data_IF_328802388993
#
_entry.id   IF_328802388993
#
_cell.length_a   1.000
_cell.length_b   1.000
_cell.length_c   1.000
_cell.angle_alpha   90.00
_cell.angle_beta   90.00
_cell.angle_gamma   90.00
#
_symmetry.space_group_name_H-M   'P 1'
#
loop_
_entity.id
_entity.type
_entity.pdbx_description
1 polymer ?
#
# COMPACT_ATOMS: atom_id res chain seq x y z
N UNK A 1 -9.59 68.77 -37.56
CA UNK A 1 -8.60 69.04 -36.26
C UNK A 1 -9.32 67.97 -35.37
N UNK A 2 -8.55 67.15 -35.14
CA UNK A 2 -8.21 65.94 -34.60
C UNK A 2 -8.22 65.85 -32.88
N UNK A 3 -8.70 65.65 -31.72
CA UNK A 3 -8.34 65.43 -30.72
C UNK A 3 -8.81 63.81 -30.12
N UNK A 4 -7.15 62.95 -29.76
CA UNK A 4 -7.20 62.06 -29.45
C UNK A 4 -7.84 61.58 -28.06
N UNK A 5 -8.59 60.41 -27.04
CA UNK A 5 -8.56 60.23 -25.90
C UNK A 5 -7.98 58.51 -26.13
N UNK A 6 -6.79 59.04 -25.62
CA UNK A 6 -6.54 57.58 -24.71
C UNK A 6 -6.89 56.70 -23.31
N UNK A 7 -7.41 56.16 -23.70
CA UNK A 7 -7.78 55.22 -22.43
C UNK A 7 -6.73 54.57 -21.34
N UNK A 8 -6.26 54.53 -20.80
CA UNK A 8 -5.54 53.52 -19.97
C UNK A 8 -6.20 52.73 -19.08
N UNK A 9 -6.10 51.31 -19.75
CA UNK A 9 -6.44 50.44 -18.88
C UNK A 9 -5.23 49.98 -17.65
N UNK A 10 -5.37 50.14 -16.68
CA UNK A 10 -4.38 49.49 -15.57
C UNK A 10 -4.87 48.43 -15.53
N UNK A 11 -3.68 47.47 -15.81
CA UNK A 11 -4.06 46.34 -15.20
C UNK A 11 -3.74 45.99 -13.96
N UNK A 12 -4.33 45.07 -13.18
CA UNK A 12 -3.98 44.85 -11.70
C UNK A 12 -3.07 43.74 -12.21
N UNK A 13 -2.00 43.89 -12.04
CA UNK A 13 -0.98 42.51 -11.48
C UNK A 13 -1.32 42.22 -10.23
N UNK A 14 -1.99 41.24 -10.02
CA UNK A 14 -1.74 40.08 -8.42
C UNK A 14 -0.56 40.07 -8.21
N UNK A 15 0.79 40.25 -7.43
CA UNK A 15 2.02 39.69 -7.43
C UNK A 15 1.28 38.60 -6.40
N UNK A 16 1.42 37.58 -6.97
CA UNK A 16 1.76 36.07 -5.86
C UNK A 16 3.26 36.42 -5.42
N UNK A 17 3.59 37.11 -4.71
CA UNK A 17 4.32 37.03 -3.51
C UNK A 17 4.53 35.09 -2.67
N UNK A 18 5.43 34.80 -3.79
CA UNK A 18 5.94 33.32 -3.19
C UNK A 18 6.83 33.50 -2.04
N UNK A 19 6.28 33.37 -0.86
CA UNK A 19 6.55 33.01 0.34
C UNK A 19 7.69 31.98 0.52
N UNK A 20 9.03 31.93 -0.34
CA UNK A 20 9.91 31.25 -0.16
C UNK A 20 9.47 30.34 1.40
N UNK A 21 9.58 29.31 1.76
CA UNK A 21 9.72 28.49 3.23
C UNK A 21 11.19 28.73 3.75
N UNK A 22 11.28 29.24 5.18
CA UNK A 22 12.20 29.50 5.95
C UNK A 22 13.31 28.90 6.17
N UNK A 23 13.00 26.98 5.37
CA UNK A 23 14.65 26.03 5.34
C UNK A 23 15.16 26.55 4.34
N UNK A 24 15.23 27.55 3.09
CA UNK A 24 16.12 27.55 2.49
C UNK A 24 17.30 28.70 2.54
N UNK A 25 17.12 29.47 4.15
CA UNK A 25 17.98 30.73 4.18
C UNK A 25 19.42 29.83 5.17
N UNK A 26 19.75 28.70 5.19
CA UNK A 26 20.02 28.05 6.54
C UNK A 26 21.57 27.07 5.35
N UNK A 27 21.67 27.69 4.16
CA UNK A 27 23.36 27.35 3.56
C UNK A 27 24.75 27.64 4.62
N UNK A 28 24.96 27.85 5.26
CA UNK A 28 26.09 28.33 6.13
C UNK A 28 26.40 27.85 6.90
N UNK A 29 25.78 27.18 7.22
CA UNK A 29 26.38 25.81 8.93
C UNK A 29 26.50 24.62 8.15
N UNK A 30 27.75 24.57 8.66
CA UNK A 30 28.03 22.64 7.46
C UNK A 30 27.02 22.13 7.61
N UNK A 31 27.28 21.14 6.89
CA UNK A 31 26.03 19.76 6.86
C UNK A 31 26.01 19.30 8.10
N UNK A 32 25.55 18.83 8.87
CA UNK A 32 25.18 17.53 9.96
C UNK A 32 25.47 16.69 9.76
N UNK A 33 26.74 15.98 10.60
CA UNK A 33 27.34 14.70 9.96
C UNK A 33 27.05 13.38 11.32
N UNK A 34 26.60 12.62 11.10
CA UNK A 34 26.42 11.29 11.97
C UNK A 34 27.14 10.63 12.02
N UNK A 35 28.03 9.66 12.78
CA UNK A 35 28.98 8.71 12.73
C UNK A 35 28.62 7.21 13.17
N UNK A 36 28.39 6.24 12.49
CA UNK A 36 27.93 5.13 12.57
C UNK A 36 28.94 4.54 14.08
N UNK A 37 28.31 3.73 14.65
CA UNK A 37 28.97 2.59 15.33
C UNK A 37 30.02 1.59 15.16
N UNK A 38 31.48 1.03 15.14
CA UNK A 38 31.89 0.26 14.47
C UNK A 38 30.94 -1.09 14.70
N UNK A 39 30.56 -1.65 15.58
CA UNK A 39 29.24 -2.48 15.38
C UNK A 39 27.88 -2.04 15.06
N UNK A 40 27.60 -1.68 13.42
CA UNK A 40 26.22 -1.86 13.26
C UNK A 40 25.42 -3.00 12.31
N UNK A 41 24.37 -2.90 12.69
CA UNK A 41 23.74 -4.00 11.81
C UNK A 41 24.13 -4.11 10.77
N UNK A 42 24.16 -5.36 10.33
CA UNK A 42 24.71 -5.91 8.81
C UNK A 42 24.09 -5.55 7.92
N UNK A 43 22.17 -5.11 7.88
CA UNK A 43 21.35 -4.47 7.18
C UNK A 43 21.74 -3.03 6.69
N UNK A 44 22.44 -2.10 7.41
CA UNK A 44 22.83 -1.11 6.76
C UNK A 44 24.24 -1.03 5.62
N UNK A 45 24.59 -2.34 5.78
CA UNK A 45 25.83 -2.42 4.98
C UNK A 45 24.97 -2.99 3.49
N UNK A 46 24.13 -3.92 3.62
CA UNK A 46 23.46 -5.00 3.09
C UNK A 46 22.33 -3.40 2.22
N UNK A 47 22.32 -2.15 2.67
CA UNK A 47 21.53 -1.10 1.56
C UNK A 47 20.15 -0.69 2.35
N UNK A 48 20.02 -1.37 3.44
CA UNK A 48 18.91 -0.97 4.53
C UNK A 48 18.85 0.67 4.49
N UNK A 49 17.60 1.59 3.90
CA UNK A 49 18.20 3.14 4.44
C UNK A 49 17.77 3.37 6.03
N UNK A 50 17.08 2.65 6.72
CA UNK A 50 17.17 2.86 8.50
C UNK A 50 18.71 2.60 9.36
N UNK A 51 18.30 3.61 9.52
CA UNK A 51 19.75 3.88 11.13
C UNK A 51 19.10 4.35 12.30
N UNK A 52 19.43 3.55 13.17
CA UNK A 52 18.27 3.68 14.72
C UNK A 52 19.51 4.49 15.73
N UNK A 53 18.65 5.13 16.37
CA UNK A 53 19.59 5.77 17.50
C UNK A 53 20.84 5.23 18.38
N UNK A 54 20.44 3.81 18.43
CA UNK A 54 21.21 3.09 18.82
C UNK A 54 22.95 2.45 17.98
N UNK A 55 22.59 2.99 16.79
CA UNK A 55 23.51 2.96 16.13
C UNK A 55 24.62 3.61 15.48
N UNK A 56 24.33 5.01 16.03
CA UNK A 56 24.92 5.81 16.25
C UNK A 56 26.25 6.37 17.38
N UNK A 57 27.39 6.97 17.18
CA UNK A 57 27.96 6.56 18.06
C UNK A 57 27.97 8.30 18.12
N UNK A 58 28.20 9.51 17.30
CA UNK A 58 28.79 10.88 17.38
C UNK A 58 27.90 11.66 16.30
N UNK A 59 27.62 12.62 16.29
CA UNK A 59 26.77 13.95 15.78
C UNK A 59 27.92 15.13 15.59
N UNK A 60 28.09 15.52 14.92
CA UNK A 60 29.13 16.46 14.46
C UNK A 60 28.22 17.27 13.78
N UNK A 61 27.35 18.89 14.35
CA UNK A 61 27.03 20.52 14.02
C UNK A 61 25.66 20.18 14.48
N UNK A 62 24.57 21.08 13.88
CA UNK A 62 23.59 21.10 14.53
C UNK A 62 22.39 20.44 13.89
N UNK A 63 21.49 19.63 15.43
CA UNK A 63 20.47 18.64 14.76
C UNK A 63 19.60 19.20 14.82
N UNK A 64 18.75 19.48 13.21
CA UNK A 64 17.27 20.06 13.12
C UNK A 64 16.54 19.22 12.59
N UNK A 65 15.28 18.50 13.13
CA UNK A 65 14.88 17.55 12.72
C UNK A 65 13.79 17.87 11.63
N UNK A 66 14.47 16.89 10.60
CA UNK A 66 13.51 16.52 9.39
C UNK A 66 14.57 17.42 8.28
N UNK A 67 15.94 17.84 8.91
CA UNK A 67 17.05 18.48 7.83
C UNK A 67 17.70 17.17 7.11
N UNK A 68 18.48 17.10 6.20
CA UNK A 68 19.47 16.69 5.26
C UNK A 68 20.79 16.60 6.32
N UNK A 69 21.22 15.34 6.69
CA UNK A 69 22.44 15.06 7.30
C UNK A 69 23.39 14.14 6.28
N UNK A 70 24.62 14.28 6.45
CA UNK A 70 25.72 13.35 5.69
C UNK A 70 25.53 12.01 6.99
N UNK A 71 26.43 10.67 6.63
CA UNK A 71 26.56 9.88 7.22
C UNK A 71 27.49 9.02 7.01
N UNK A 72 28.38 8.38 7.79
CA UNK A 72 29.74 7.90 7.55
C UNK A 72 29.59 6.57 8.60
N UNK A 73 30.32 5.72 8.29
CA UNK A 73 30.71 4.73 8.48
C UNK A 73 32.02 5.16 9.96
N UNK A 74 32.04 4.52 10.92
CA UNK A 74 33.18 4.18 12.22
C UNK A 74 34.82 4.62 11.35
N UNK A 75 34.88 4.57 10.04
CA UNK A 75 36.34 4.36 9.59
C UNK A 75 36.15 5.69 8.83
N UNK A 76 35.01 6.62 9.09
CA UNK A 76 35.19 7.96 8.45
C UNK A 76 34.42 7.94 7.02
N UNK A 77 34.26 6.77 6.43
CA UNK A 77 33.80 6.34 5.01
C UNK A 77 32.70 6.86 4.83
N UNK A 78 32.18 7.70 3.44
CA UNK A 78 30.85 8.07 3.56
C UNK A 78 29.33 6.59 3.41
N UNK A 79 28.48 7.05 4.11
CA UNK A 79 27.82 5.91 4.25
C UNK A 79 26.28 6.00 2.93
N UNK A 80 26.39 7.24 3.20
CA UNK A 80 25.07 7.88 3.00
C UNK A 80 24.54 9.35 3.07
N UNK A 81 23.31 10.00 2.45
CA UNK A 81 22.91 10.84 2.94
C UNK A 81 21.31 10.99 2.84
N UNK A 82 21.08 11.65 3.58
CA UNK A 82 19.57 11.21 4.33
C UNK A 82 18.85 12.57 4.89
N UNK A 83 17.73 12.35 6.02
CA UNK A 83 16.89 13.20 6.76
C UNK A 83 17.02 12.51 7.98
N UNK A 84 17.33 13.76 9.15
CA UNK A 84 17.02 13.27 10.79
C UNK A 84 15.96 13.24 11.28
N UNK A 85 16.02 12.53 12.18
CA UNK A 85 14.75 13.14 13.37
C UNK A 85 14.88 12.02 14.38
N UNK A 86 15.14 13.11 15.56
CA UNK A 86 15.51 12.70 17.20
C UNK A 86 14.09 12.45 17.56
N UNK A 87 13.47 12.55 17.62
CA UNK A 87 12.08 12.03 17.62
C UNK A 87 11.07 10.96 17.37
N UNK A 88 12.00 10.35 16.33
CA UNK A 88 11.41 8.77 15.55
C UNK A 88 13.19 7.73 16.24
N UNK A 89 11.99 6.54 16.47
CA UNK A 89 13.05 5.78 16.70
C UNK A 89 14.20 5.01 15.58
N UNK A 90 13.84 5.73 14.42
CA UNK A 90 14.53 5.52 13.10
C UNK A 90 15.38 6.64 13.15
N UNK A 91 16.43 6.87 13.53
CA UNK A 91 16.63 8.21 13.63
C UNK A 91 17.54 9.05 12.20
N UNK A 92 18.01 8.22 11.48
CA UNK A 92 18.28 8.73 10.20
C UNK A 92 17.18 7.67 9.29
N UNK A 93 16.59 8.47 8.13
CA UNK A 93 16.51 7.46 6.84
C UNK A 93 17.36 8.19 5.50
N UNK A 94 18.11 6.93 5.23
CA UNK A 94 18.75 7.54 4.07
C UNK A 94 18.25 7.61 2.45
N UNK A 95 18.08 8.61 1.81
CA UNK A 95 17.88 8.60 0.71
C UNK A 95 18.63 8.53 -0.42
N UNK A 96 19.98 8.91 -0.10
CA UNK A 96 20.90 8.15 -1.20
C UNK A 96 22.31 7.51 -0.22
N UNK A 97 23.14 6.77 -1.48
CA UNK A 97 24.54 6.41 -0.93
C UNK A 97 25.33 6.93 -1.88
N UNK A 98 24.86 8.11 -2.46
CA UNK A 98 25.93 9.05 -3.47
C UNK A 98 25.74 9.99 -2.30
N UNK A 99 27.11 11.09 -2.82
CA UNK A 99 27.31 12.33 -2.37
C UNK A 99 26.90 13.25 -3.34
N UNK A 100 25.23 13.34 -3.16
CA UNK A 100 24.46 14.00 -4.46
C UNK A 100 24.07 15.13 -3.70
N UNK A 101 23.03 16.28 -4.58
CA UNK A 101 22.35 17.35 -3.69
C UNK A 101 20.73 16.36 -3.57
N UNK A 102 19.95 17.01 -2.44
CA UNK A 102 19.20 16.70 -1.75
C UNK A 102 18.08 17.54 -2.29
N UNK A 103 17.30 17.88 -3.42
CA UNK A 103 16.62 18.95 -4.05
C UNK A 103 15.33 18.72 -4.28
N UNK A 104 14.64 19.52 -5.03
CA UNK A 104 13.27 19.22 -6.20
C UNK A 104 13.70 18.73 -7.20
N UNK A 105 15.12 18.60 -8.11
CA UNK A 105 15.16 18.06 -9.07
C UNK A 105 15.75 16.34 -8.97
N UNK A 106 15.88 15.94 -7.59
CA UNK A 106 16.38 14.47 -7.15
C UNK A 106 14.93 13.63 -6.80
N UNK A 107 13.56 14.32 -6.54
CA UNK A 107 12.52 13.85 -6.40
C UNK A 107 12.26 13.59 -7.45
N UNK A 108 12.27 14.83 -8.50
CA UNK A 108 12.01 14.47 -10.03
C UNK A 108 11.97 13.55 -10.41
N UNK A 109 13.62 13.20 -10.18
CA UNK A 109 14.22 11.72 -10.91
C UNK A 109 13.98 10.96 -10.57
N UNK A 110 13.80 10.33 -9.18
CA UNK A 110 12.89 9.49 -8.39
C UNK A 110 12.32 9.17 -8.75
N UNK A 111 10.87 9.73 -8.89
CA UNK A 111 9.38 9.58 -9.61
C UNK A 111 9.49 9.24 -10.87
N UNK A 112 10.15 10.13 -11.74
CA UNK A 112 10.14 9.64 -12.91
C UNK A 112 10.91 8.30 -13.84
N UNK A 113 11.90 7.66 -12.75
CA UNK A 113 12.07 6.37 -12.80
C UNK A 113 11.78 5.09 -12.39
N UNK A 114 10.62 5.62 -10.87
CA UNK A 114 9.62 4.36 -10.35
C UNK A 114 8.66 4.63 -11.76
N UNK A 115 8.45 5.51 -12.31
CA UNK A 115 7.10 5.67 -13.43
C UNK A 115 7.70 4.79 -14.45
N UNK A 116 9.49 5.11 -14.76
CA UNK A 116 9.50 4.47 -16.25
C UNK A 116 9.65 3.02 -15.48
N UNK A 117 9.40 2.87 -13.98
CA UNK A 117 10.01 1.20 -13.87
C UNK A 117 8.25 0.58 -14.08
N UNK A 118 7.34 1.12 -13.44
CA UNK A 118 6.30 0.82 -13.45
C UNK A 118 5.39 0.54 -15.17
N UNK A 119 5.80 1.30 -15.61
CA UNK A 119 5.48 1.23 -17.12
C UNK A 119 6.30 -0.37 -17.71
N UNK A 120 7.50 -0.47 -17.54
CA UNK A 120 8.28 -1.30 -18.04
C UNK A 120 7.59 -2.63 -17.89
N UNK A 121 7.33 -2.81 -16.45
CA UNK A 121 6.48 -4.37 -15.40
C UNK A 121 4.93 -4.29 -16.17
N UNK A 122 4.29 -3.29 -16.84
CA UNK A 122 2.97 -3.48 -17.86
C UNK A 122 2.25 -2.51 -16.90
N UNK A 123 2.22 -1.68 -15.63
CA UNK A 123 1.30 -1.08 -15.49
C UNK A 123 1.34 0.56 -15.94
N UNK A 124 0.31 0.95 -16.21
CA UNK A 124 -0.11 1.95 -17.23
C UNK A 124 -1.47 2.90 -16.74
N UNK A 125 -2.18 2.55 -15.79
CA UNK A 125 -3.27 3.64 -15.41
C UNK A 125 -3.15 3.53 -13.73
N UNK A 126 -3.17 2.26 -13.25
CA UNK A 126 -3.39 2.15 -11.62
C UNK A 126 -2.54 1.44 -10.87
N UNK A 127 -1.72 1.96 -9.94
CA UNK A 127 -0.58 1.47 -9.08
C UNK A 127 0.11 2.17 -8.44
N UNK A 128 0.66 1.37 -7.61
CA UNK A 128 1.60 1.60 -6.24
C UNK A 128 2.82 2.36 -7.26
N UNK A 129 2.67 4.01 -7.45
CA UNK A 129 4.17 4.43 -7.89
C UNK A 129 5.23 4.98 -7.38
N UNK A 130 5.30 4.80 -6.00
CA UNK A 130 6.18 4.81 -4.99
C UNK A 130 5.89 3.67 -3.84
N UNK A 131 6.80 3.26 -3.30
CA UNK A 131 6.33 2.09 -2.17
C UNK A 131 7.20 2.02 -1.05
N UNK A 132 7.71 3.35 -0.77
CA UNK A 132 8.56 3.83 0.42
C UNK A 132 10.31 3.27 0.12
N UNK A 133 10.58 2.09 0.77
CA UNK A 133 11.81 1.87 0.59
C UNK A 133 12.37 1.10 -0.64
N UNK A 134 11.33 0.25 -1.48
CA UNK A 134 11.57 0.03 -2.61
C UNK A 134 12.18 0.84 -3.51
N UNK A 135 11.61 2.40 -3.62
CA UNK A 135 11.75 3.15 -4.72
C UNK A 135 12.84 4.37 -3.94
N UNK A 136 13.98 3.77 -2.84
CA UNK A 136 14.85 4.54 -2.03
C UNK A 136 14.38 6.03 -1.50
N UNK A 137 13.11 6.13 -1.44
CA UNK A 137 11.93 7.12 -0.64
C UNK A 137 11.29 6.68 0.55
N UNK A 138 12.38 6.43 1.47
CA UNK A 138 11.19 6.01 2.93
C UNK A 138 10.15 6.96 3.25
N UNK A 139 9.11 6.15 3.75
CA UNK A 139 7.85 6.47 4.47
C UNK A 139 7.53 7.60 3.12
N UNK A 140 7.66 7.25 2.00
CA UNK A 140 6.76 7.88 1.14
C UNK A 140 6.17 6.82 0.29
N UNK A 141 4.24 6.90 0.13
CA UNK A 141 3.41 6.24 -0.19
C UNK A 141 2.68 7.30 -1.17
N UNK A 142 3.44 6.67 -2.72
CA UNK A 142 2.13 7.53 -3.84
C UNK A 142 1.11 6.07 -4.94
N UNK A 143 -0.03 6.59 -4.56
CA UNK A 143 -0.70 5.38 -5.34
C UNK A 143 -1.60 6.27 -6.71
N UNK A 144 -1.28 5.71 -7.90
CA UNK A 144 -1.59 5.96 -9.64
C UNK A 144 -2.92 5.69 -9.21
N UNK A 145 -4.49 6.14 -9.87
CA UNK A 145 -5.44 6.20 -10.02
C UNK A 145 -5.73 6.57 -11.57
N UNK A 146 -5.85 6.46 -12.37
CA UNK A 146 -5.72 6.83 -13.78
C UNK A 146 -4.82 8.41 -13.77
N UNK A 147 -5.37 9.59 -13.42
CA UNK A 147 -4.75 10.90 -13.68
C UNK A 147 -5.07 11.37 -12.06
N UNK A 148 -4.97 10.58 -11.05
CA UNK A 148 -5.60 10.96 -9.84
C UNK A 148 -4.40 10.62 -9.00
N UNK A 149 -4.14 11.16 -8.17
CA UNK A 149 -2.73 10.78 -6.83
C UNK A 149 -3.53 10.86 -5.75
N UNK A 150 -2.86 9.82 -5.06
CA UNK A 150 -3.00 9.57 -3.11
C UNK A 150 -1.45 9.37 -3.18
N UNK A 151 -1.26 10.48 -2.11
CA UNK A 151 -0.17 10.72 -1.02
C UNK A 151 0.41 10.30 -0.25
N UNK A 152 0.95 9.69 0.71
CA UNK A 152 1.11 9.49 2.18
C UNK A 152 2.69 9.92 2.17
N UNK A 153 3.53 10.67 3.46
CA UNK A 153 4.16 11.20 3.56
C UNK A 153 4.39 10.57 5.53
N UNK A 154 5.34 9.36 6.01
CA UNK A 154 4.66 8.75 6.89
C UNK A 154 6.03 9.45 8.08
N UNK A 155 6.95 10.16 7.45
CA UNK A 155 8.00 10.80 8.35
C UNK A 155 8.10 12.53 8.48
N UNK A 156 9.10 12.58 9.63
CA UNK A 156 9.18 14.23 9.33
C UNK A 156 9.62 14.44 8.02
N UNK A 157 10.70 14.49 7.57
CA UNK A 157 11.85 14.65 6.59
C UNK A 157 11.07 14.45 5.07
N UNK A 158 10.39 13.33 5.15
CA UNK A 158 9.91 13.49 3.84
C UNK A 158 8.42 14.55 3.98
N UNK A 159 8.02 14.61 4.52
CA UNK A 159 6.95 15.61 5.01
C UNK A 159 7.12 16.88 4.55
N UNK A 160 8.39 17.44 4.89
CA UNK A 160 9.25 18.36 4.84
C UNK A 160 8.87 18.51 2.85
N UNK A 161 9.53 17.51 2.61
CA UNK A 161 9.92 17.44 0.82
C UNK A 161 8.53 17.23 0.03
N UNK A 162 7.23 17.30 0.66
CA UNK A 162 5.96 17.12 -0.02
C UNK A 162 5.60 18.01 -0.97
N UNK A 163 5.92 19.38 -0.62
CA UNK A 163 6.24 20.66 -2.24
C UNK A 163 6.50 20.10 -3.01
N UNK A 164 8.56 19.93 -3.16
CA UNK A 164 9.01 19.37 -4.07
C UNK A 164 8.26 18.07 -4.61
N UNK A 165 7.82 16.95 -4.31
CA UNK A 165 6.81 15.80 -4.50
C UNK A 165 5.59 15.80 -5.55
N UNK A 166 4.65 17.06 -5.39
CA UNK A 166 3.62 17.71 -5.64
C UNK A 166 4.01 18.11 -6.48
N UNK A 167 5.10 18.98 -7.13
CA UNK A 167 5.21 19.87 -8.07
C UNK A 167 6.12 18.87 -8.89
N UNK A 168 6.83 17.97 -8.90
CA UNK A 168 7.05 16.99 -9.58
C UNK A 168 6.30 15.70 -10.50
N UNK A 169 5.50 15.26 -9.19
CA UNK A 169 3.97 14.37 -9.87
C UNK A 169 3.39 15.39 -10.75
N UNK A 170 3.13 17.20 -10.55
CA UNK A 170 2.60 18.18 -11.33
C UNK A 170 3.30 18.15 -13.06
N UNK A 171 4.56 18.21 -12.29
CA UNK A 171 5.46 18.51 -14.19
C UNK A 171 5.22 16.91 -15.02
N UNK A 172 5.25 15.77 -14.26
CA UNK A 172 5.68 14.08 -14.55
C UNK A 172 4.48 13.98 -15.65
N UNK A 173 3.34 14.09 -14.88
CA UNK A 173 2.18 13.65 -15.28
C UNK A 173 0.73 14.79 -15.38
N UNK A 174 0.96 15.90 -15.12
CA UNK A 174 0.12 17.01 -15.07
C UNK A 174 -1.56 16.17 -14.70
N UNK A 175 -1.78 15.82 -13.27
CA UNK A 175 -2.80 14.88 -12.99
C UNK A 175 -3.93 15.89 -12.84
N UNK A 176 -5.24 15.21 -12.93
CA UNK A 176 -7.01 15.90 -12.45
C UNK A 176 -6.70 16.26 -11.20
N UNK A 177 -5.91 15.37 -10.47
CA UNK A 177 -6.05 15.63 -8.88
C UNK A 177 -4.74 14.74 -8.05
N UNK A 178 -4.45 15.82 -6.50
CA UNK A 178 -3.83 15.24 -5.25
C UNK A 178 -4.47 15.49 -4.59
N UNK A 179 -5.05 13.92 -3.66
CA UNK A 179 -4.35 14.06 -2.39
C UNK A 179 -3.72 13.55 -1.44
N UNK A 180 -3.66 14.41 -0.12
CA UNK A 180 -3.39 13.43 0.96
C UNK A 180 -4.04 12.54 1.87
N UNK A 181 -3.78 11.57 2.06
CA UNK A 181 -3.98 10.43 2.83
C UNK A 181 -3.10 10.18 3.93
N UNK A 182 -2.61 11.57 5.06
CA UNK A 182 -1.85 11.48 6.14
C UNK A 182 -2.87 10.95 7.31
N UNK A 183 -4.02 10.72 7.52
CA UNK A 183 -4.65 10.11 8.72
C UNK A 183 -4.11 9.05 8.96
N UNK A 184 -2.73 8.26 9.12
CA UNK A 184 -2.40 7.11 10.02
C UNK A 184 -1.89 7.41 10.56
N UNK A 185 -1.97 6.41 12.21
CA UNK A 185 -1.19 6.75 13.02
C UNK A 185 0.16 6.60 13.81
N UNK A 186 0.96 5.93 12.46
CA UNK A 186 2.75 6.44 12.65
C UNK A 186 2.73 7.21 12.35
N UNK A 187 2.07 8.47 11.95
CA UNK A 187 3.00 9.59 11.74
C UNK A 187 2.72 10.59 13.49
N UNK A 188 2.05 9.66 14.07
CA UNK A 188 2.73 10.18 15.54
C UNK A 188 3.73 9.75 16.51
N UNK A 189 4.33 8.99 15.57
CA UNK A 189 6.08 8.65 16.17
C UNK A 189 6.95 9.14 15.49
N UNK A 190 6.41 10.04 14.73
CA UNK A 190 7.39 10.96 14.05
C UNK A 190 7.34 12.19 14.46
N UNK A 191 6.25 12.53 15.47
CA UNK A 191 5.85 14.09 15.94
C UNK A 191 5.50 14.36 14.81
N UNK A 192 4.03 14.10 13.95
CA UNK A 192 3.34 14.26 12.70
C UNK A 192 2.12 14.34 13.60
N UNK A 193 1.09 15.18 13.15
CA UNK A 193 -0.27 15.08 13.32
C UNK A 193 -0.73 14.54 12.23
N UNK A 194 -2.12 14.04 12.10
CA UNK A 194 -2.78 13.47 11.48
C UNK A 194 -3.45 14.59 10.09
N UNK A 195 -3.51 14.22 9.17
CA UNK A 195 -4.12 15.25 8.37
C UNK A 195 -4.77 14.28 6.79
N UNK A 196 -5.55 14.95 5.87
CA UNK A 196 -5.75 14.68 4.78
C UNK A 196 -6.29 15.80 4.36
N UNK A 197 -6.31 15.58 2.77
CA UNK A 197 -6.60 17.16 2.16
C UNK A 197 -6.53 17.24 0.36
N UNK A 198 -6.99 18.36 -0.15
CA UNK A 198 -6.45 18.35 -1.36
C UNK A 198 -4.98 19.03 -1.33
N UNK A 199 -4.17 18.40 -2.22
CA UNK A 199 -2.71 19.17 -2.80
C UNK A 199 -2.95 19.95 -4.07
N UNK A 200 -4.06 19.78 -4.53
CA UNK A 200 -4.32 20.30 -6.07
C UNK A 200 -5.90 21.09 -5.17
N UNK A 201 -5.73 21.47 -6.98
CA UNK A 201 -7.36 22.40 -6.87
C UNK A 201 -8.50 21.10 -6.00
N UNK A 202 -9.40 21.19 -5.68
CA UNK A 202 -10.74 20.38 -4.95
C UNK A 202 -11.02 19.79 -6.49
N UNK A 203 -11.07 18.10 -5.90
CA UNK A 203 -11.84 17.30 -7.24
C UNK A 203 -12.61 16.26 -6.79
N UNK A 204 -13.56 15.40 -7.44
CA UNK A 204 -14.73 13.98 -7.21
C UNK A 204 -13.66 13.49 -6.29
N UNK A 205 -13.69 12.92 -5.47
CA UNK A 205 -13.01 11.94 -4.28
C UNK A 205 -13.61 10.63 -4.96
N UNK A 206 -14.44 10.51 -5.06
CA UNK A 206 -14.96 9.19 -5.60
C UNK A 206 -14.80 9.48 -7.14
N UNK A 207 -14.22 8.55 -7.68
CA UNK A 207 -13.38 8.49 -9.30
C UNK A 207 -13.40 6.77 -9.54
N UNK A 208 -13.79 6.29 -10.79
CA UNK A 208 -13.62 5.28 -11.45
C UNK A 208 -12.57 4.76 -11.72
N UNK A 209 -11.60 3.73 -11.67
CA UNK A 209 -11.02 3.07 -12.25
C UNK A 209 -10.96 1.60 -13.17
N UNK A 210 -10.37 1.36 -13.69
CA UNK A 210 -10.09 0.39 -14.60
C UNK A 210 -9.14 -0.73 -13.92
N UNK A 211 -9.72 -1.94 -13.63
CA UNK A 211 -8.68 -2.92 -13.09
C UNK A 211 -8.72 -4.14 -14.20
N UNK A 212 -7.98 -5.28 -15.18
CA UNK A 212 -7.85 -6.63 -15.36
C UNK A 212 -9.80 -6.32 -16.35
N UNK A 213 -9.87 -5.22 -17.03
CA UNK A 213 -11.49 -5.18 -17.76
C UNK A 213 -12.59 -4.77 -16.80
N UNK A 214 -12.30 -4.54 -15.92
CA UNK A 214 -13.17 -4.02 -14.89
C UNK A 214 -13.34 -2.80 -14.54
N UNK A 215 -14.39 -2.33 -14.10
CA UNK A 215 -14.38 -0.95 -13.69
C UNK A 215 -14.60 -0.86 -12.02
N UNK A 216 -14.05 0.07 -11.02
CA UNK A 216 -14.68 0.00 -9.89
C UNK A 216 -14.65 1.34 -9.34
N UNK A 217 -15.65 1.76 -8.69
CA UNK A 217 -15.40 2.80 -7.61
C UNK A 217 -14.09 3.05 -6.64
N UNK A 218 -13.99 4.04 -6.55
CA UNK A 218 -12.60 4.31 -5.71
C UNK A 218 -12.91 5.30 -4.60
N UNK A 219 -12.71 5.38 -3.32
CA UNK A 219 -13.08 6.83 -2.29
C UNK A 219 -12.25 7.14 -2.10
N UNK A 220 -11.39 7.70 -2.27
CA UNK A 220 -9.56 8.24 -2.39
C UNK A 220 -10.12 8.82 -0.77
N UNK A 221 -11.00 9.17 -0.41
CA UNK A 221 -10.68 10.12 0.95
C UNK A 221 -11.54 9.19 2.13
N UNK A 222 -12.63 8.56 1.77
CA UNK A 222 -13.02 7.16 3.21
C UNK A 222 -12.01 6.44 2.84
N UNK A 223 -12.30 5.70 1.83
CA UNK A 223 -12.04 4.31 1.52
C UNK A 223 -10.91 3.94 2.36
N UNK A 224 -10.55 2.48 2.40
CA UNK A 224 -9.50 1.83 3.17
C UNK A 224 -8.24 2.01 2.84
N UNK A 225 -7.05 2.71 3.42
CA UNK A 225 -6.03 2.88 2.77
C UNK A 225 -5.88 4.00 2.12
N UNK A 226 -5.86 4.09 1.11
CA UNK A 226 -5.26 4.84 -0.02
C UNK A 226 -7.19 5.24 -0.67
N UNK A 227 -7.88 4.20 -0.62
CA UNK A 227 -9.06 4.05 -1.27
C UNK A 227 -9.08 2.47 -1.96
N UNK A 228 -8.29 2.10 -2.28
CA UNK A 228 -8.37 0.56 -3.04
C UNK A 228 -7.18 -0.74 -2.78
N UNK A 229 -7.13 -1.18 -3.11
CA UNK A 229 -6.17 -2.56 -2.63
C UNK A 229 -5.13 -2.96 -3.98
N UNK A 230 -4.64 -2.02 -4.22
CA UNK A 230 -3.79 -1.86 -5.88
C UNK A 230 -3.06 -3.20 -5.31
N UNK A 231 -2.16 -3.96 -3.94
CA UNK A 231 -1.53 -5.24 -3.99
C UNK A 231 -2.15 -6.34 -4.10
N UNK A 232 -3.70 -6.47 -4.31
CA UNK A 232 -4.36 -7.91 -4.65
C UNK A 232 -4.59 -7.80 -6.42
N UNK A 233 -4.46 -6.71 -7.14
CA UNK A 233 -4.79 -6.67 -8.83
C UNK A 233 -4.29 -7.79 -9.67
N UNK A 234 -2.85 -8.03 -9.17
CA UNK A 234 -1.93 -9.66 -9.73
C UNK A 234 -2.79 -11.26 -9.24
N UNK A 235 -3.82 -10.84 -7.71
CA UNK A 235 -3.62 -12.26 -6.94
C UNK A 235 -5.38 -12.34 -8.09
N UNK A 236 -6.15 -10.87 -7.67
CA UNK A 236 -7.46 -11.11 -8.54
C UNK A 236 -7.32 -11.71 -10.06
N UNK A 237 -6.60 -11.54 -10.51
CA UNK A 237 -6.26 -12.65 -12.11
C UNK A 237 -5.91 -13.81 -11.32
N UNK A 238 -5.24 -14.14 -10.91
CA UNK A 238 -4.60 -15.37 -10.49
C UNK A 238 -5.79 -16.19 -10.38
N UNK A 239 -6.85 -16.11 -9.99
CA UNK A 239 -8.08 -16.72 -9.81
C UNK A 239 -8.77 -17.50 -11.15
N UNK A 240 -8.91 -16.75 -11.93
CA UNK A 240 -9.48 -16.87 -13.35
C UNK A 240 -9.48 -18.59 -13.56
N UNK A 241 -9.01 -19.19 -13.26
CA UNK A 241 -8.71 -20.48 -14.36
C UNK A 241 -9.60 -21.85 -12.71
N UNK A 242 -9.72 -20.90 -11.70
CA UNK A 242 -10.39 -21.75 -11.02
C UNK A 242 -11.85 -21.27 -10.43
N UNK A 243 -12.50 -21.04 -10.68
CA UNK A 243 -13.97 -20.00 -10.38
C UNK A 243 -14.98 -20.65 -11.91
N UNK A 244 -14.44 -20.69 -13.09
CA UNK A 244 -15.58 -20.68 -14.05
C UNK A 244 -16.06 -22.22 -14.16
N UNK A 245 -17.51 -21.94 -14.10
CA UNK A 245 -18.74 -22.59 -13.61
C UNK A 245 -19.07 -22.78 -12.40
N UNK A 246 -18.19 -22.12 -11.49
CA UNK A 246 -18.04 -22.61 -10.10
C UNK A 246 -19.40 -21.45 -9.13
N UNK A 247 -19.65 -22.38 -8.23
CA UNK A 247 -20.41 -21.62 -7.07
C UNK A 247 -19.35 -20.69 -6.02
N UNK A 248 -19.15 -19.76 -5.98
CA UNK A 248 -18.04 -19.43 -5.05
C UNK A 248 -18.49 -18.45 -3.71
N UNK A 249 -17.91 -18.05 -2.41
CA UNK A 249 -17.77 -18.08 -1.66
C UNK A 249 -16.98 -17.20 -1.12
N UNK A 250 -17.01 -15.94 -0.80
CA UNK A 250 -15.77 -14.83 -1.18
C UNK A 250 -16.32 -13.72 0.80
N UNK A 251 -15.52 -14.31 1.79
CA UNK A 251 -15.76 -13.11 2.81
C UNK A 251 -14.61 -12.59 3.53
N UNK A 252 -14.78 -11.53 3.53
CA UNK A 252 -14.30 -10.18 4.00
C UNK A 252 -13.61 -9.25 2.51
N UNK A 253 -15.13 -9.22 2.01
CA UNK A 253 -15.24 -8.74 0.37
C UNK A 253 -14.71 -7.52 0.57
N UNK A 254 -14.70 -7.08 1.65
CA UNK A 254 -15.05 -4.79 1.15
C UNK A 254 -15.67 -5.08 0.51
N UNK A 255 -14.80 -4.00 -0.38
CA UNK A 255 -15.86 -3.62 -1.94
C UNK A 255 -15.74 -4.40 -3.37
N UNK A 256 -15.89 -5.85 -2.78
CA UNK A 256 -16.37 -7.04 -3.55
C UNK A 256 -15.51 -7.17 -4.72
N UNK A 257 -14.41 -6.90 -4.63
CA UNK A 257 -13.07 -7.04 -5.94
C UNK A 257 -12.91 -8.13 -6.12
N UNK A 258 -13.05 -9.13 -5.14
CA UNK A 258 -12.93 -10.73 -5.64
C UNK A 258 -13.73 -11.11 -6.16
N UNK A 259 -14.69 -11.28 -5.73
CA UNK A 259 -15.78 -11.55 -5.96
C UNK A 259 -16.60 -11.08 -7.69
N UNK A 260 -16.50 -9.83 -7.58
CA UNK A 260 -16.75 -9.02 -9.12
C UNK A 260 -15.98 -9.81 -10.07
N UNK A 261 -14.46 -10.10 -10.05
CA UNK A 261 -13.52 -10.73 -10.93
C UNK A 261 -13.85 -11.97 -11.07
N UNK A 262 -14.06 -13.19 -9.70
CA UNK A 262 -15.15 -14.32 -10.07
C UNK A 262 -16.09 -14.52 -10.96
N UNK A 263 -16.83 -13.47 -10.76
CA UNK A 263 -18.10 -13.42 -11.74
C UNK A 263 -17.77 -13.04 -13.07
N UNK A 264 -17.12 -12.42 -12.75
CA UNK A 264 -16.74 -12.28 -14.80
C UNK A 264 -15.79 -12.93 -15.63
N UNK A 265 -14.90 -13.86 -14.70
CA UNK A 265 -14.28 -15.26 -14.76
C UNK A 265 -15.03 -16.27 -15.37
N UNK A 266 -16.76 -15.69 -14.98
CA UNK A 266 -17.48 -17.06 -15.72
C UNK A 266 -18.06 -17.79 -14.29
N UNK A 267 -17.89 -17.43 -13.32
CA UNK A 267 -18.42 -18.25 -11.69
C UNK A 267 -20.27 -18.22 -12.18
N UNK A 268 -20.44 -19.20 -12.05
CA UNK A 268 -21.66 -19.57 -12.29
C UNK A 268 -22.75 -19.04 -10.93
N UNK A 269 -22.30 -18.49 -9.80
CA UNK A 269 -22.97 -17.63 -8.63
C UNK A 269 -22.14 -17.81 -7.89
N UNK A 270 -21.46 -16.07 -7.20
CA UNK A 270 -21.07 -15.94 -6.06
C UNK A 270 -21.71 -14.84 -4.71
N UNK A 271 -21.54 -15.15 -3.73
CA UNK A 271 -21.92 -14.99 -2.71
C UNK A 271 -20.75 -14.08 -2.11
N UNK A 272 -20.53 -12.89 -1.93
CA UNK A 272 -19.85 -12.02 -0.57
C UNK A 272 -20.69 -11.40 0.47
N UNK A 273 -19.73 -11.90 1.02
CA UNK A 273 -19.85 -11.62 3.01
C UNK A 273 -19.07 -10.24 3.35
N UNK A 274 -19.36 -9.73 4.12
CA UNK A 274 -18.63 -8.60 5.04
C UNK A 274 -19.22 -8.15 6.14
N UNK A 275 -18.83 -7.56 7.19
CA UNK A 275 -19.66 -7.10 8.03
C UNK A 275 -19.93 -5.99 8.06
N UNK A 276 -19.42 -4.91 7.34
CA UNK A 276 -19.44 -3.27 7.03
C UNK A 276 -20.96 -3.47 5.76
N UNK A 277 -21.92 -2.93 6.23
CA UNK A 277 -22.82 -2.56 5.23
C UNK A 277 -22.74 -1.46 4.61
N UNK A 278 -21.92 -0.19 4.89
CA UNK A 278 -21.49 0.54 3.94
C UNK A 278 -20.28 0.11 2.01
N UNK A 279 -19.69 -1.17 2.94
CA UNK A 279 -19.01 -1.88 2.27
C UNK A 279 -19.75 -2.50 1.14
N UNK A 280 -20.66 -3.37 1.26
CA UNK A 280 -21.59 -4.26 0.61
C UNK A 280 -22.49 -3.05 -0.31
N UNK A 281 -22.84 -2.21 0.13
CA UNK A 281 -23.51 -1.24 -0.46
C UNK A 281 -22.48 -0.84 -1.33
N UNK A 282 -21.37 -0.65 -1.38
CA UNK A 282 -20.22 -0.55 -2.70
C UNK A 282 -19.97 -1.37 -3.25
N UNK A 283 -19.85 -2.62 -2.79
CA UNK A 283 -19.64 -3.44 -3.57
C UNK A 283 -20.62 -3.91 -4.33
N UNK A 284 -22.05 -3.81 -3.87
CA UNK A 284 -23.43 -3.73 -5.09
C UNK A 284 -23.64 -3.06 -6.02
N UNK A 285 -22.78 -1.48 -5.74
CA UNK A 285 -22.40 -0.19 -6.66
C UNK A 285 -21.45 -1.33 -8.18
N UNK A 286 -20.52 -1.70 -7.58
CA UNK A 286 -19.65 -1.92 -8.10
C UNK A 286 -19.68 -3.27 -9.15
N UNK A 287 -20.78 -4.36 -8.56
CA UNK A 287 -21.63 -5.63 -9.65
C UNK A 287 -22.40 -4.67 -10.47
N UNK A 288 -23.00 -4.20 -9.93
CA UNK A 288 -23.69 -2.82 -11.47
C UNK A 288 -23.07 -2.43 -12.16
N UNK A 289 -22.03 -1.85 -11.67
CA UNK A 289 -21.39 -1.36 -12.71
C UNK A 289 -20.99 -1.78 -13.74
N UNK A 290 -20.20 -3.01 -13.79
CA UNK A 290 -20.04 -4.04 -14.67
C UNK A 290 -20.93 -4.94 -14.99
N UNK A 291 -22.32 -5.17 -14.82
CA UNK A 291 -23.75 -5.89 -15.30
C UNK A 291 -23.36 -7.33 -14.93
N UNK A 292 -22.99 -7.13 -13.46
CA UNK A 292 -22.77 -8.57 -12.80
C UNK A 292 -23.97 -8.68 -11.50
N UNK A 293 -24.50 -7.85 -11.35
CA UNK A 293 -25.37 -7.94 -10.40
C UNK A 293 -26.17 -8.90 -10.02
N UNK A 294 -26.90 -9.78 -11.53
CA UNK A 294 -27.11 -11.24 -11.21
C UNK A 294 -26.81 -12.38 -10.95
N UNK A 295 -25.31 -12.19 -11.20
CA UNK A 295 -24.26 -13.16 -10.62
C UNK A 295 -23.66 -13.25 -9.31
N UNK A 296 -23.27 -12.35 -8.90
CA UNK A 296 -22.82 -11.82 -7.80
C UNK A 296 -24.02 -10.86 -6.94
N UNK A 297 -23.45 -11.85 -5.68
CA UNK A 297 -24.60 -10.87 -4.41
C UNK A 297 -23.38 -10.82 -3.58
N UNK A 298 -24.32 -9.65 -2.35
CA UNK A 298 -23.25 -9.47 -0.93
C UNK A 298 -23.91 -9.13 0.18
N UNK A 299 -24.13 -9.71 1.37
CA UNK A 299 -24.49 -9.80 2.35
C UNK A 299 -23.72 -9.22 3.16
N UNK A 300 -24.06 -8.34 3.98
CA UNK A 300 -23.57 -8.06 5.34
C UNK A 300 -24.02 -8.68 6.90
N UNK A 301 -22.76 -9.78 6.92
CA UNK A 301 -22.84 -10.57 8.02
C UNK A 301 -21.30 -10.63 8.47
N UNK A 302 -21.36 -11.16 9.85
CA UNK A 302 -19.78 -11.54 10.34
C UNK A 302 -19.23 -12.73 10.18
N UNK A 303 -18.54 -13.01 9.22
CA UNK A 303 -17.71 -13.65 8.70
C UNK A 303 -17.54 -15.09 9.48
N UNK A 304 -16.94 -14.59 10.65
CA UNK A 304 -16.53 -15.45 11.99
C UNK A 304 -17.36 -16.65 12.27
N UNK A 305 -18.52 -15.72 12.22
CA UNK A 305 -20.12 -16.44 13.24
C UNK A 305 -20.20 -17.01 12.10
N UNK A 306 -20.48 -16.83 10.53
CA UNK A 306 -21.11 -17.39 9.43
C UNK A 306 -20.48 -18.55 9.27
N UNK A 307 -19.30 -18.19 8.88
CA UNK A 307 -18.15 -19.71 8.56
C UNK A 307 -18.46 -21.06 9.38
N UNK A 308 -18.37 -20.95 10.83
CA UNK A 308 -18.75 -21.20 11.98
C UNK A 308 -20.27 -21.87 11.25
N UNK A 309 -21.07 -21.57 11.60
CA UNK A 309 -22.33 -22.24 11.34
C UNK A 309 -22.65 -22.59 9.99
N UNK A 310 -22.65 -22.60 9.20
CA UNK A 310 -22.38 -22.82 7.19
C UNK A 310 -21.35 -23.87 7.03
N UNK A 311 -20.48 -24.05 7.58
CA UNK A 311 -19.49 -25.18 7.69
C UNK A 311 -19.91 -26.13 8.80
N UNK A 312 -20.83 -26.41 9.87
CA UNK A 312 -21.98 -27.29 10.63
C UNK A 312 -22.77 -27.83 9.78
N UNK A 313 -23.79 -26.70 8.91
CA UNK A 313 -25.00 -27.05 8.26
C UNK A 313 -24.80 -28.00 7.19
N UNK A 314 -23.40 -27.85 7.04
CA UNK A 314 -23.14 -28.48 5.45
C UNK A 314 -22.93 -28.14 4.35
N UNK A 315 -22.94 -26.57 3.87
CA UNK A 315 -23.05 -26.02 2.93
C UNK A 315 -21.75 -26.05 1.67
N UNK A 316 -21.71 -26.17 0.72
CA UNK A 316 -21.12 -26.54 -0.12
C UNK A 316 -20.59 -25.77 -1.35
N UNK A 317 -19.38 -25.47 -1.60
CA UNK A 317 -18.98 -24.41 -2.43
C UNK A 317 -17.76 -25.05 -3.39
N UNK A 318 -18.01 -24.71 -4.59
CA UNK A 318 -16.59 -24.66 -5.41
C UNK A 318 -15.26 -24.53 -4.68
N UNK A 319 -15.39 -22.67 -4.78
CA UNK A 319 -14.40 -22.23 -4.40
C UNK A 319 -14.74 -21.48 -3.18
N UNK A 320 -13.83 -21.19 -2.18
CA UNK A 320 -14.16 -20.55 -1.29
C UNK A 320 -12.98 -19.52 -0.87
N UNK A 321 -13.28 -18.13 -1.01
CA UNK A 321 -12.52 -17.23 -0.75
C UNK A 321 -12.19 -16.70 0.34
N UNK A 322 -11.14 -16.23 0.69
CA UNK A 322 -10.93 -15.91 2.18
C UNK A 322 -9.66 -14.72 2.40
N UNK A 323 -9.96 -13.37 2.40
CA UNK A 323 -9.19 -12.39 2.30
C UNK A 323 -9.09 -11.27 3.87
N UNK A 324 -9.03 -11.92 4.96
CA UNK A 324 -8.66 -11.28 6.11
C UNK A 324 -8.47 -10.18 6.60
N UNK A 325 -8.87 -9.29 7.22
CA UNK A 325 -8.07 -8.32 7.61
C UNK A 325 -6.59 -8.93 9.09
N UNK A 326 -5.70 -7.68 8.79
CA UNK A 326 -4.40 -8.70 9.62
C UNK A 326 -4.99 -8.35 11.06
N UNK A 327 -4.65 -9.60 11.34
CA UNK A 327 -5.52 -9.98 12.49
C UNK A 327 -3.91 -9.70 13.72
N UNK A 328 -3.18 -9.33 13.66
CA UNK A 328 -2.33 -8.65 14.27
C UNK A 328 -1.21 -7.55 13.70
N UNK A 329 -0.89 -6.74 14.95
CA UNK A 329 -0.25 -5.73 14.98
C UNK A 329 0.78 -5.60 15.84
N UNK A 330 1.48 -6.42 16.44
CA UNK A 330 2.31 -6.37 17.53
C UNK A 330 2.75 -8.25 17.42
N UNK A 331 4.15 -8.31 17.93
CA UNK A 331 4.59 -9.41 17.99
C UNK A 331 4.19 -10.28 18.86
N UNK A 332 3.32 -9.44 19.79
CA UNK A 332 2.91 -10.71 21.21
C UNK A 332 1.87 -10.77 20.98
N UNK A 333 0.93 -10.60 19.80
CA UNK A 333 -0.61 -11.37 19.22
C UNK A 333 -0.08 -12.41 18.44
N UNK A 334 1.25 -12.82 17.59
CA UNK A 334 1.04 -13.36 16.65
C UNK A 334 0.07 -15.06 17.17
N UNK A 335 0.22 -15.69 18.25
CA UNK A 335 -0.18 -16.50 18.29
C UNK A 335 -1.80 -16.61 18.38
N UNK A 336 -2.05 -15.66 18.85
CA UNK A 336 -3.93 -14.73 18.23
C UNK A 336 -4.14 -15.08 17.28
N UNK A 337 -3.08 -14.49 16.21
CA UNK A 337 -3.21 -14.55 14.59
C UNK A 337 -3.23 -15.63 13.88
N UNK A 338 -2.01 -16.31 14.54
CA UNK A 338 -2.64 -17.86 13.92
C UNK A 338 -3.61 -18.88 14.48
N UNK A 339 -3.77 -18.32 15.69
CA UNK A 339 -5.87 -19.32 15.45
C UNK A 339 -6.92 -18.84 14.95
N UNK A 340 -6.54 -17.35 14.38
CA UNK A 340 -7.25 -17.03 13.66
C UNK A 340 -7.74 -17.45 12.13
N UNK A 341 -6.30 -17.40 11.59
CA UNK A 341 -6.22 -17.70 10.24
C UNK A 341 -6.31 -19.46 10.69
N UNK A 342 -6.21 -19.99 11.10
CA UNK A 342 -6.28 -21.48 11.42
C UNK A 342 -7.68 -21.70 11.33
N UNK A 343 -8.62 -21.28 12.52
CA UNK A 343 -10.00 -21.25 12.07
C UNK A 343 -10.68 -21.04 11.18
N UNK A 344 -10.51 -20.01 10.53
CA UNK A 344 -11.25 -18.97 9.12
C UNK A 344 -10.98 -20.20 7.97
N UNK A 345 -9.62 -20.86 8.25
CA UNK A 345 -9.24 -21.61 6.72
C UNK A 345 -9.86 -23.47 6.84
N UNK A 346 -9.73 -23.55 8.63
CA UNK A 346 -10.66 -24.88 9.04
C UNK A 346 -12.05 -24.92 8.35
N UNK A 347 -12.82 -23.79 8.16
CA UNK A 347 -14.45 -23.41 8.32
C UNK A 347 -14.55 -23.38 7.11
N UNK A 348 -13.76 -22.81 6.23
CA UNK A 348 -13.63 -22.68 4.77
C UNK A 348 -13.40 -23.71 3.94
N UNK A 349 -12.22 -24.77 4.16
CA UNK A 349 -11.94 -26.11 3.72
C UNK A 349 -12.94 -27.13 4.09
N UNK A 350 -13.58 -26.64 4.60
CA UNK A 350 -15.00 -27.88 5.60
C UNK A 350 -16.39 -27.82 4.89
N UNK A 351 -16.39 -26.37 3.99
CA UNK A 351 -17.19 -25.95 2.97
C UNK A 351 -16.78 -26.07 1.57
N UNK A 352 -15.83 -26.42 1.31
CA UNK A 352 -15.42 -27.15 0.01
C UNK A 352 -15.77 -28.16 -0.57
N UNK A 353 -16.11 -28.71 -1.95
CA UNK A 353 -16.69 -29.46 -2.16
C UNK A 353 -15.42 -30.50 -2.65
N UNK A 354 -15.17 -31.63 -2.36
CA UNK A 354 -14.06 -32.36 -2.88
C UNK A 354 -13.82 -32.18 -4.73
N UNK A 355 -12.06 -31.56 -4.64
CA UNK A 355 -11.85 -31.23 -5.83
C UNK A 355 -12.13 -29.50 -6.24
N UNK A 356 -12.83 -28.53 -5.01
CA UNK A 356 -12.72 -27.47 -5.28
C UNK A 356 -11.58 -27.06 -4.93
N UNK A 357 -11.70 -25.39 -4.51
CA UNK A 357 -10.62 -24.37 -4.31
C UNK A 357 -11.03 -23.82 -2.77
N UNK A 358 -9.70 -23.71 -2.61
CA UNK A 358 -9.24 -22.70 -1.05
C UNK A 358 -8.48 -21.32 -1.31
N UNK A 359 -9.15 -20.17 -1.73
CA UNK A 359 -8.27 -19.00 -1.60
C UNK A 359 -7.92 -18.41 -0.57
N UNK A 360 -6.91 -17.96 -0.13
CA UNK A 360 -6.88 -17.53 0.91
C UNK A 360 -5.38 -16.63 1.21
N UNK A 361 -5.26 -15.44 2.01
CA UNK A 361 -4.41 -14.42 1.85
C UNK A 361 -3.97 -14.31 3.20
N UNK A 362 -3.38 -13.31 3.71
CA UNK A 362 -2.59 -12.89 5.24
C UNK A 362 -1.68 -11.18 4.37
N UNK A 363 -2.32 -10.29 4.93
CA UNK A 363 -1.59 -8.99 5.14
C UNK A 363 -0.86 -7.81 6.34
N UNK A 364 -0.48 -9.20 6.69
CA UNK A 364 0.55 -9.03 8.27
C UNK A 364 2.12 -9.55 7.47
N UNK A 365 3.00 -8.46 7.63
CA UNK A 365 4.00 -8.65 7.76
C UNK A 365 5.12 -9.85 9.33
N UNK A 366 4.01 -9.76 10.55
CA UNK A 366 4.38 -10.93 11.51
C UNK A 366 4.15 -11.64 11.49
N UNK A 367 3.33 -12.38 10.27
CA UNK A 367 3.15 -13.74 9.98
C UNK A 367 4.41 -14.42 8.83
N UNK A 368 5.60 -14.67 8.76
CA UNK A 368 6.13 -15.15 7.48
C UNK A 368 5.65 -15.72 6.83
N UNK A 369 6.02 -15.99 5.17
CA UNK A 369 5.49 -16.96 4.92
C UNK A 369 5.42 -18.46 5.46
N UNK A 370 6.17 -19.01 5.39
CA UNK A 370 6.76 -20.13 6.19
C UNK A 370 5.83 -20.43 7.14
N UNK A 371 4.90 -19.54 8.16
CA UNK A 371 4.40 -19.68 9.47
C UNK A 371 2.75 -19.83 8.92
N UNK A 372 2.57 -18.81 7.78
CA UNK A 372 1.46 -18.85 7.28
C UNK A 372 0.98 -20.35 6.64
N UNK A 373 1.86 -20.56 5.60
CA UNK A 373 1.57 -22.03 5.39
C UNK A 373 1.88 -23.65 6.19
N UNK A 374 2.48 -23.01 7.11
CA UNK A 374 1.94 -24.09 8.15
C UNK A 374 0.68 -23.87 8.97
N UNK A 375 0.36 -22.92 8.90
CA UNK A 375 -0.75 -22.56 9.72
C UNK A 375 -2.29 -23.29 8.73
N UNK A 376 -1.87 -22.91 7.11
CA UNK A 376 -3.03 -23.45 6.30
C UNK A 376 -2.90 -25.01 6.30
N UNK A 377 -1.96 -25.51 6.04
CA UNK A 377 -1.36 -27.21 6.87
C UNK A 377 -2.36 -27.91 7.98
N UNK A 378 -1.82 -27.24 9.13
CA UNK A 378 -3.01 -27.30 10.35
C UNK A 378 -3.99 -27.29 10.02
N UNK A 379 -4.66 -26.27 9.62
CA UNK A 379 -6.28 -26.16 9.20
C UNK A 379 -6.74 -27.18 8.31
N UNK A 380 -5.52 -27.79 7.49
CA UNK A 380 -6.27 -28.67 6.75
C UNK A 380 -6.37 -30.33 7.25
N UNK A 381 -4.83 -30.32 7.72
CA UNK A 381 -5.28 -31.68 9.18
C UNK A 381 -6.38 -31.59 9.71
N UNK A 382 -7.05 -30.90 10.51
CA UNK A 382 -8.00 -30.12 11.42
C UNK A 382 -9.22 -30.64 10.58
N UNK A 383 -9.77 -30.13 9.28
CA UNK A 383 -10.09 -30.26 8.53
C UNK A 383 -10.57 -31.77 7.61
N UNK A 384 -9.86 -32.63 8.04
CA UNK A 384 -9.68 -33.81 7.50
C UNK A 384 -9.44 -33.59 5.78
N UNK A 385 -8.80 -32.78 5.41
CA UNK A 385 -8.66 -32.47 3.80
C UNK A 385 -7.28 -32.64 3.63
N UNK A 386 -6.90 -33.17 2.63
CA UNK A 386 -5.65 -32.74 1.70
C UNK A 386 -5.64 -31.69 0.61
N UNK A 387 -4.60 -31.17 0.50
CA UNK A 387 -4.33 -30.37 0.22
C UNK A 387 -3.04 -30.06 -1.02
N UNK A 388 -3.00 -29.35 -1.99
CA UNK A 388 -2.07 -29.47 -3.18
C UNK A 388 -2.19 -28.10 -3.50
N UNK A 389 -1.15 -26.97 -3.47
CA UNK A 389 -0.83 -25.87 -3.90
C UNK A 389 -0.72 -25.88 -5.05
N UNK A 390 -1.39 -24.76 -5.50
CA UNK A 390 -1.65 -24.23 -7.12
C UNK A 390 -0.79 -23.10 -7.39
N UNK A 391 -1.05 -21.84 -6.57
CA UNK A 391 -0.59 -20.72 -6.50
C UNK A 391 -0.26 -20.26 -5.42
N UNK A 392 0.92 -20.17 -5.29
CA UNK A 392 1.69 -19.00 -3.83
C UNK A 392 2.44 -17.60 -4.06
N UNK A 393 1.40 -16.61 -4.10
CA UNK A 393 2.05 -15.20 -4.57
C UNK A 393 2.28 -14.68 -3.57
N UNK A 394 3.03 -13.19 -3.55
CA UNK A 394 3.14 -12.01 -2.45
C UNK A 394 1.94 -10.69 -3.24
N UNK A 395 2.05 -9.73 -2.83
CA UNK A 395 1.54 -8.69 -3.29
C UNK A 395 1.80 -8.37 -4.80
N UNK A 396 1.24 -7.22 -5.53
CA UNK A 396 1.26 -7.41 -6.67
C UNK A 396 2.51 -6.92 -7.40
N UNK A 397 3.42 -6.56 -8.74
CA UNK A 397 4.60 -6.59 -8.54
C UNK A 397 4.70 -4.93 -8.61
N UNK A 398 3.79 -4.16 -8.69
CA UNK A 398 3.94 -2.56 -8.67
C UNK A 398 4.02 -1.93 -6.87
N UNK A 399 4.06 -3.32 -6.28
CA UNK A 399 4.37 -3.06 -4.89
C UNK A 399 5.93 -4.20 -4.48
N UNK A 400 7.08 -3.46 -4.99
CA UNK A 400 8.31 -4.41 -5.28
C UNK A 400 9.12 -4.80 -3.99
N UNK A 401 9.13 -6.32 -3.62
CA UNK A 401 9.88 -7.13 -2.76
C UNK A 401 11.72 -6.75 -3.04
N UNK A 402 12.32 -6.15 -1.43
CA UNK A 402 13.24 -5.60 -1.95
C UNK A 402 14.21 -6.85 -0.59
N UNK A 403 15.14 -7.69 -1.55
CA UNK A 403 15.75 -8.48 -0.82
C UNK A 403 16.56 -7.91 0.04
N UNK A 404 16.54 -8.22 1.40
CA UNK A 404 17.05 -7.84 2.51
C UNK A 404 16.61 -6.35 3.30
N UNK A 405 15.31 -6.28 2.83
CA UNK A 405 14.41 -6.07 3.53
C UNK A 405 13.57 -6.72 3.68
N UNK A 406 12.92 -7.33 4.62
CA UNK A 406 11.54 -8.20 5.14
C UNK A 406 9.93 -7.17 5.32
N UNK A 407 10.54 -6.21 5.56
CA UNK A 407 9.39 -5.05 5.75
C UNK A 407 8.81 -4.81 4.37
N UNK A 408 9.46 -5.00 3.39
CA UNK A 408 8.80 -4.84 1.92
C UNK A 408 8.10 -6.12 1.74
N UNK A 409 8.10 -7.13 2.16
CA UNK A 409 7.78 -8.88 1.44
C UNK A 409 6.21 -8.92 2.92
N UNK A 410 5.00 -8.48 2.55
CA UNK A 410 4.07 -8.16 3.83
C UNK A 410 2.81 -9.17 3.28
N UNK A 411 2.40 -9.50 2.01
CA UNK A 411 0.99 -9.90 1.53
C UNK A 411 1.41 -11.57 1.14
N UNK A 412 1.17 -12.39 1.33
CA UNK A 412 0.99 -13.93 1.42
C UNK A 412 -0.37 -14.20 0.68
N UNK A 413 -0.68 -14.81 -0.68
CA UNK A 413 -1.73 -14.96 -1.39
C UNK A 413 -1.76 -16.82 -1.91
N UNK A 414 -2.46 -17.41 -1.31
CA UNK A 414 -2.27 -18.87 -1.79
C UNK A 414 -3.23 -19.71 -2.36
N UNK A 415 -3.61 -20.48 -3.20
CA UNK A 415 -4.42 -21.20 -4.09
C UNK A 415 -3.84 -22.73 -3.35
N UNK A 416 -5.14 -23.21 -2.88
CA UNK A 416 -4.60 -24.95 -2.79
C UNK A 416 -5.89 -25.58 -3.36
N UNK A 417 -5.72 -26.42 -4.34
CA UNK A 417 -6.95 -27.39 -4.15
C UNK A 417 -6.96 -28.88 -3.08
N UNK A 418 -8.35 -28.55 -2.90
CA UNK A 418 -9.21 -29.32 -1.86
C UNK A 418 -9.38 -30.88 -1.87
N UNK A 419 -8.91 -31.69 -1.26
CA UNK A 419 -9.33 -33.20 -1.87
C UNK A 419 -9.86 -33.90 0.01
N UNK A 420 -10.63 -34.71 0.05
CA UNK A 420 -11.51 -35.62 1.35
C UNK A 420 -10.03 -36.49 1.20
N UNK A 421 -9.71 -36.96 2.47
CA UNK A 421 -8.67 -37.87 2.97
C UNK A 421 -9.57 -39.63 2.65
#
# INVERSE_FOLDING_TARGET
>A
MLNFFATQRKGIFCQLAFVLPQWQSNYFCGMTKVFLRRKIANRVFNGHPWIFANEVETIEGDVIAGSIVDVFYNDKNFCGRGYINPKSQILVRLLTRKKEEISEQFFYHRIAEAWAYRQKIGYTENCRLIFGEAEEMPALIIDKFNDYFVLQTLSLGMDNWKPAIVTALQQIFNPKGIYERNDVPVRALEGLAQQKGFLSAPFDTNIIINENGLKFYVDIENGQKTGYFLDQQDNRRAIQHIVKGADVLGAFTYTGTFEIHAAHYGAKSVLGLDISENAVAQANKNALLNGLENIVHFEAMNAFDVLKVWAKEGRQYDVVMLDPPAFTKSRESIQKAITGYKEINLRGMKMIKNGGFLVTSSCTNLVQPDLFLQTIEMAAKDARKKIKQVVFNAQASDHPIVWGMENTNYLKFLIVEVRDK
#
